data_IF_952928744414
#
_entry.id   IF_952928744414
#
_cell.length_a   1.000
_cell.length_b   1.000
_cell.length_c   1.000
_cell.angle_alpha   90.00
_cell.angle_beta   90.00
_cell.angle_gamma   90.00
#
_symmetry.space_group_name_H-M   'P 1'
#
loop_
_entity.id
_entity.type
_entity.pdbx_description
1 polymer ?
#
# COMPACT_ATOMS: atom_id res chain seq x y z
N UNK A 1 -5.48 9.18 -9.58
CA UNK A 1 -4.22 9.76 -8.22
C UNK A 1 -4.45 10.35 -7.40
N UNK A 2 -4.91 11.60 -7.80
CA UNK A 2 -5.14 12.56 -6.36
C UNK A 2 -6.15 11.95 -5.69
N UNK A 3 -7.71 11.78 -5.91
CA UNK A 3 -8.07 11.30 -5.39
C UNK A 3 -8.35 10.16 -4.45
N UNK A 4 -7.03 9.10 -4.85
CA UNK A 4 -6.80 8.08 -4.05
C UNK A 4 -5.91 8.58 -2.87
N UNK A 5 -4.99 9.22 -3.40
CA UNK A 5 -3.99 9.98 -2.53
C UNK A 5 -4.83 10.82 -0.95
N UNK A 6 -6.01 11.48 -1.23
CA UNK A 6 -6.39 12.26 -0.61
C UNK A 6 -7.66 10.77 0.17
N UNK A 7 -7.74 9.88 -0.42
CA UNK A 7 -8.70 8.95 0.42
C UNK A 7 -7.32 8.10 1.40
N UNK A 8 -6.24 7.93 0.91
CA UNK A 8 -5.32 6.83 1.67
C UNK A 8 -4.68 8.16 3.08
N UNK A 9 -4.75 9.23 2.45
CA UNK A 9 -4.24 10.36 3.82
C UNK A 9 -5.46 10.81 4.48
N UNK A 10 -6.50 10.72 4.45
CA UNK A 10 -8.03 10.48 5.37
C UNK A 10 -7.61 9.28 6.14
N UNK A 11 -7.29 8.02 5.57
CA UNK A 11 -7.55 6.98 6.56
C UNK A 11 -6.29 7.37 7.67
N UNK A 12 -5.20 7.73 7.05
CA UNK A 12 -3.78 7.94 7.72
C UNK A 12 -3.98 8.65 8.95
N UNK A 13 -4.59 9.40 8.68
CA UNK A 13 -5.16 11.02 9.59
C UNK A 13 -5.82 10.62 10.33
N UNK A 14 -7.21 10.13 10.47
CA UNK A 14 -7.97 9.22 11.26
C UNK A 14 -7.43 7.61 12.02
N UNK A 15 -6.99 7.43 11.68
CA UNK A 15 -6.05 6.36 12.47
C UNK A 15 -4.73 6.52 12.98
N UNK A 16 -4.33 7.60 12.97
CA UNK A 16 -2.73 8.33 13.47
C UNK A 16 -1.98 7.73 12.60
N UNK A 17 -1.79 7.25 11.80
CA UNK A 17 -0.62 7.15 10.92
C UNK A 17 -0.16 8.42 10.78
N UNK A 18 1.02 8.03 9.79
CA UNK A 18 1.96 9.23 9.28
C UNK A 18 1.96 9.56 8.13
N UNK A 19 1.48 11.19 7.89
CA UNK A 19 1.48 11.68 6.54
C UNK A 19 2.75 12.76 6.74
N UNK A 20 3.78 12.67 5.82
CA UNK A 20 5.01 13.71 5.71
C UNK A 20 4.57 14.41 4.59
N UNK A 21 4.86 15.94 5.30
CA UNK A 21 4.63 17.03 5.04
C UNK A 21 6.26 17.69 3.26
N UNK A 22 6.76 16.59 3.73
CA UNK A 22 8.09 16.63 2.70
C UNK A 22 8.26 15.37 2.39
N UNK A 23 8.20 14.90 0.78
CA UNK A 23 8.71 13.70 0.81
C UNK A 23 10.30 13.29 1.47
N UNK A 24 9.94 11.98 0.83
CA UNK A 24 11.38 11.32 1.36
C UNK A 24 11.63 9.78 0.72
N UNK A 25 12.58 9.52 0.41
CA UNK A 25 12.94 7.83 0.11
C UNK A 25 13.46 7.08 1.55
N UNK A 26 14.03 7.86 2.68
CA UNK A 26 14.38 6.90 3.10
C UNK A 26 13.57 7.55 4.39
N UNK A 27 12.88 6.34 5.19
CA UNK A 27 11.74 6.44 6.13
C UNK A 27 12.60 5.30 7.61
N UNK A 28 13.34 5.22 7.39
CA UNK A 28 14.56 4.14 8.57
C UNK A 28 14.38 3.11 8.00
N UNK A 29 15.33 2.06 8.28
CA UNK A 29 15.48 0.58 7.79
C UNK A 29 14.19 -0.16 8.22
N UNK A 30 13.84 -0.01 9.15
CA UNK A 30 12.38 -0.98 9.69
C UNK A 30 11.49 -0.44 9.07
N UNK A 31 10.66 0.69 8.94
CA UNK A 31 9.93 1.02 8.16
C UNK A 31 10.30 0.83 6.36
N UNK A 32 11.20 0.83 5.90
CA UNK A 32 11.66 0.77 4.32
C UNK A 32 11.29 -1.11 4.19
N UNK A 33 11.90 -2.21 5.42
CA UNK A 33 11.72 -2.73 5.30
C UNK A 33 10.49 -3.77 5.13
N UNK A 34 9.57 -2.71 6.18
CA UNK A 34 8.20 -3.36 6.41
C UNK A 34 7.39 -3.03 5.27
N UNK A 35 7.26 -2.24 4.58
CA UNK A 35 6.71 -1.36 3.13
C UNK A 35 7.18 -2.48 2.37
N UNK A 36 8.36 -2.83 1.96
CA UNK A 36 8.66 -4.12 1.00
C UNK A 36 8.18 -5.50 1.08
N UNK A 37 8.34 -5.68 2.44
CA UNK A 37 7.41 -7.10 2.84
C UNK A 37 6.12 -6.95 2.60
N UNK A 38 5.70 -6.01 2.46
CA UNK A 38 3.68 -5.53 2.30
C UNK A 38 3.53 -5.89 0.92
N UNK A 39 4.29 -4.95 0.05
CA UNK A 39 4.61 -5.12 -1.10
C UNK A 39 4.83 -7.28 -1.79
N UNK A 40 5.61 -7.13 -1.36
CA UNK A 40 5.99 -8.71 -1.69
C UNK A 40 4.87 -9.73 -1.27
N UNK A 41 3.97 -9.56 0.16
CA UNK A 41 3.23 -10.53 0.26
C UNK A 41 1.85 -9.60 -0.55
N UNK A 42 1.29 -9.30 -0.87
CA UNK A 42 0.05 -8.83 -1.92
C UNK A 42 0.31 -9.12 -3.29
N UNK A 43 1.68 -9.13 -4.16
CA UNK A 43 2.06 -9.61 -4.94
C UNK A 43 2.35 -11.23 -5.01
N UNK A 44 2.46 -12.02 -3.76
CA UNK A 44 2.44 -13.20 -3.90
C UNK A 44 0.88 -13.78 -4.15
N UNK A 45 -0.08 -13.24 -3.15
CA UNK A 45 -1.55 -13.42 -2.84
C UNK A 45 -2.22 -13.09 -4.57
N UNK A 46 -1.93 -12.04 -5.40
CA UNK A 46 -2.52 -11.59 -6.69
C UNK A 46 -1.74 -12.69 -7.45
N UNK A 47 -0.62 -13.14 -7.48
CA UNK A 47 0.04 -14.27 -8.25
C UNK A 47 -1.29 -15.92 -8.01
N UNK A 48 -1.28 -16.06 -6.62
CA UNK A 48 -1.95 -17.50 -6.28
C UNK A 48 -3.27 -17.33 -7.19
N UNK A 49 -4.32 -16.02 -6.45
CA UNK A 49 -5.67 -15.72 -6.81
C UNK A 49 -5.43 -15.78 -8.71
N UNK A 50 -4.32 -15.19 -9.05
CA UNK A 50 -4.62 -15.44 -10.56
C UNK A 50 -4.63 -16.47 -11.08
N UNK A 51 -3.67 -17.89 -10.42
CA UNK A 51 -3.13 -18.72 -11.60
C UNK A 51 -4.78 -19.60 -10.85
N UNK A 52 -5.39 -19.43 -9.34
CA UNK A 52 -6.64 -19.73 -9.12
C UNK A 52 -7.86 -19.40 -10.02
N UNK A 53 -7.65 -18.57 -10.83
CA UNK A 53 -8.91 -17.52 -11.82
C UNK A 53 -9.92 -17.26 -10.50
N UNK A 54 -9.37 -16.62 -9.23
CA UNK A 54 -10.43 -16.30 -8.24
C UNK A 54 -10.41 -14.81 -8.76
N UNK A 55 -11.39 -14.30 -9.48
CA UNK A 55 -11.54 -12.33 -9.80
C UNK A 55 -11.48 -11.99 -7.98
N UNK A 56 -12.32 -11.95 -7.43
CA UNK A 56 -12.96 -11.34 -5.95
C UNK A 56 -11.43 -11.18 -5.71
N UNK A 57 -10.38 -12.56 -5.23
CA UNK A 57 -9.22 -11.98 -5.04
C UNK A 57 -8.08 -11.32 -5.45
N UNK A 58 -7.70 -11.94 -6.97
CA UNK A 58 -7.42 -10.83 -7.88
C UNK A 58 -7.90 -9.32 -7.55
N UNK A 59 -8.99 -8.70 -7.78
CA UNK A 59 -9.39 -7.46 -7.12
C UNK A 59 -9.03 -6.80 -6.02
N UNK A 60 -8.80 -7.54 -4.59
CA UNK A 60 -9.01 -7.67 -3.83
C UNK A 60 -7.06 -6.90 -3.28
N UNK A 61 -6.21 -7.92 -3.66
CA UNK A 61 -4.93 -7.96 -3.93
C UNK A 61 -4.25 -6.71 -4.53
N UNK A 62 -4.89 -6.02 -5.88
CA UNK A 62 -5.09 -5.24 -6.41
C UNK A 62 -4.75 -3.73 -5.93
N UNK A 63 -6.05 -4.04 -4.93
CA UNK A 63 -6.72 -2.62 -4.36
C UNK A 63 -5.35 -2.63 -2.66
N UNK A 64 -5.48 -3.76 -2.15
CA UNK A 64 -4.07 -3.49 -1.20
C UNK A 64 -2.95 -3.45 -1.84
N UNK A 65 -2.92 -3.50 -3.15
CA UNK A 65 -1.16 -2.92 -3.52
C UNK A 65 -1.11 -1.59 -3.79
N UNK A 66 -2.58 -0.93 -4.40
CA UNK A 66 -3.40 0.35 -4.54
C UNK A 66 -2.95 1.46 -3.31
N UNK A 67 -3.04 0.92 -2.16
CA UNK A 67 -3.16 1.55 -0.64
C UNK A 67 -1.68 1.21 0.03
N UNK A 68 -0.95 0.55 -0.33
CA UNK A 68 0.24 0.34 -0.08
C UNK A 68 1.35 1.45 -0.97
N UNK A 69 0.80 1.67 -1.94
CA UNK A 69 1.66 2.37 -2.97
C UNK A 69 1.05 4.22 -2.91
N UNK A 70 -0.28 4.20 -2.22
CA UNK A 70 -0.48 5.72 -1.88
C UNK A 70 0.09 5.97 -0.44
N UNK A 71 -0.11 5.07 0.29
CA UNK A 71 0.84 5.31 1.34
C UNK A 71 2.24 5.27 1.80
N UNK A 72 2.99 4.73 0.71
CA UNK A 72 4.31 4.85 0.27
C UNK A 72 4.60 6.25 -0.04
N UNK A 73 3.96 6.56 -0.81
CA UNK A 73 3.84 7.94 -1.51
C UNK A 73 3.28 9.21 -0.25
N UNK A 74 2.81 9.02 0.51
CA UNK A 74 2.49 9.99 1.44
C UNK A 74 3.21 10.39 3.03
N UNK A 75 4.09 9.38 2.71
CA UNK A 75 5.15 9.56 3.88
C UNK A 75 6.90 9.81 3.54
#
# INVERSE_FOLDING_TARGET
MKNKLSAVELFHTSFGQGVSETMRADLGEAKNVLRYNLMAEENNEYLEAAKNNDLVEVADALGDMLYILCGTILE
#
